data_IF_039700856841
#
_entry.id   IF_039700856841
#
_cell.length_a   1.000
_cell.length_b   1.000
_cell.length_c   1.000
_cell.angle_alpha   90.00
_cell.angle_beta   90.00
_cell.angle_gamma   90.00
#
_symmetry.space_group_name_H-M   'P 1'
#
loop_
_entity.id
_entity.type
_entity.pdbx_description
1 polymer ?
#
# COMPACT_ATOMS: atom_id res chain seq x y z
N UNK A 1 -27.19 -5.93 -24.73
CA UNK A 1 -26.44 -7.20 -24.92
C UNK A 1 -25.86 -7.78 -23.68
N UNK A 2 -26.59 -8.61 -23.36
CA UNK A 2 -25.72 -9.60 -22.39
C UNK A 2 -24.62 -10.20 -22.91
N UNK A 3 -23.57 -9.96 -22.02
CA UNK A 3 -21.51 -10.92 -22.41
C UNK A 3 -22.44 -12.23 -22.67
N UNK A 4 -21.63 -12.44 -23.97
CA UNK A 4 -21.86 -13.95 -24.31
C UNK A 4 -21.47 -14.81 -23.40
N UNK A 5 -21.94 -15.87 -22.85
CA UNK A 5 -21.58 -16.78 -21.81
C UNK A 5 -20.42 -17.63 -22.27
N UNK A 6 -19.14 -17.53 -21.98
CA UNK A 6 -18.19 -18.54 -22.65
C UNK A 6 -18.38 -19.87 -21.74
N UNK A 7 -19.12 -20.85 -22.47
CA UNK A 7 -19.83 -21.93 -22.09
C UNK A 7 -18.85 -23.02 -21.33
N UNK A 8 -17.55 -22.31 -22.20
CA UNK A 8 -16.36 -23.62 -21.54
C UNK A 8 -16.01 -23.48 -20.23
N UNK A 9 -16.75 -22.39 -19.48
CA UNK A 9 -16.20 -22.01 -17.56
C UNK A 9 -17.96 -22.08 -17.16
N UNK A 10 -19.09 -22.98 -18.05
CA UNK A 10 -20.40 -22.45 -17.48
C UNK A 10 -20.10 -23.78 -16.83
N UNK A 11 -19.95 -24.78 -15.62
CA UNK A 11 -20.40 -25.76 -14.77
C UNK A 11 -20.97 -24.91 -14.09
N UNK A 12 -21.91 -24.90 -13.40
CA UNK A 12 -22.57 -24.91 -12.13
C UNK A 12 -22.40 -26.02 -11.02
N UNK A 13 -22.44 -27.28 -11.55
CA UNK A 13 -22.71 -28.16 -10.99
C UNK A 13 -20.91 -28.78 -9.86
N UNK A 14 -19.98 -28.66 -11.10
CA UNK A 14 -18.72 -28.70 -10.75
C UNK A 14 -18.82 -29.85 -11.29
N UNK A 15 -19.12 -30.07 -12.07
CA UNK A 15 -18.65 -31.76 -13.25
C UNK A 15 -17.08 -31.71 -13.49
N UNK A 16 -16.77 -30.24 -14.32
CA UNK A 16 -15.78 -30.08 -15.30
C UNK A 16 -14.67 -30.33 -14.09
N UNK A 17 -14.55 -28.78 -13.42
CA UNK A 17 -13.52 -28.57 -12.07
C UNK A 17 -13.64 -29.02 -11.07
N UNK A 18 -14.43 -29.61 -10.59
CA UNK A 18 -14.29 -30.10 -9.50
C UNK A 18 -15.25 -29.68 -8.47
N UNK A 19 -15.27 -27.91 -8.67
CA UNK A 19 -16.07 -27.04 -7.79
C UNK A 19 -16.53 -26.20 -8.92
N UNK A 20 -17.95 -25.81 -8.46
CA UNK A 20 -18.82 -24.54 -9.03
C UNK A 20 -18.02 -23.90 -10.05
N UNK A 21 -17.91 -23.99 -11.15
CA UNK A 21 -17.26 -22.31 -11.99
C UNK A 21 -18.31 -21.67 -12.58
N UNK A 22 -18.20 -20.53 -12.74
CA UNK A 22 -18.78 -19.31 -13.87
C UNK A 22 -18.24 -18.77 -14.86
N UNK A 23 -18.41 -18.28 -15.93
CA UNK A 23 -17.78 -17.29 -16.71
C UNK A 23 -17.76 -15.76 -16.02
N UNK A 24 -16.77 -15.22 -16.60
CA UNK A 24 -16.54 -13.75 -15.61
C UNK A 24 -17.92 -12.79 -16.03
N UNK A 25 -18.27 -12.47 -14.74
CA UNK A 25 -19.55 -11.36 -14.71
C UNK A 25 -20.99 -12.11 -14.94
N UNK A 26 -20.57 -13.72 -15.01
CA UNK A 26 -22.32 -14.63 -14.77
C UNK A 26 -21.88 -15.55 -13.45
N UNK A 27 -21.16 -15.24 -12.39
CA UNK A 27 -21.07 -15.56 -11.23
C UNK A 27 -22.23 -15.32 -10.53
N UNK A 28 -22.68 -16.14 -9.37
CA UNK A 28 -23.57 -16.06 -8.38
C UNK A 28 -23.70 -14.80 -7.45
N UNK A 29 -24.64 -14.57 -7.02
CA UNK A 29 -24.54 -12.92 -6.43
C UNK A 29 -23.74 -12.73 -4.95
N UNK A 30 -23.08 -11.44 -5.38
CA UNK A 30 -21.85 -10.95 -4.14
C UNK A 30 -22.09 -11.26 -2.89
N UNK A 31 -23.79 -11.20 -2.33
CA UNK A 31 -23.71 -11.15 -1.16
C UNK A 31 -23.86 -12.40 -0.85
N UNK A 32 -23.88 -14.14 -1.38
CA UNK A 32 -23.71 -15.36 -1.49
C UNK A 32 -22.58 -16.21 -1.14
N UNK A 33 -21.55 -15.13 -2.44
CA UNK A 33 -20.24 -15.94 -3.31
C UNK A 33 -19.76 -14.50 -3.48
N UNK A 34 -18.56 -14.48 -2.63
CA UNK A 34 -17.51 -13.12 -3.16
C UNK A 34 -16.16 -13.56 -3.19
N UNK A 35 -15.40 -12.96 -4.27
CA UNK A 35 -14.03 -13.30 -4.66
C UNK A 35 -13.36 -12.29 -3.71
N UNK A 36 -11.96 -12.75 -3.26
CA UNK A 36 -11.40 -11.66 -2.03
C UNK A 36 -11.15 -10.24 -2.32
N UNK A 37 -11.53 -9.77 -3.53
CA UNK A 37 -11.31 -8.52 -4.21
C UNK A 37 -12.48 -8.06 -3.06
N UNK A 38 -13.71 -8.72 -3.52
CA UNK A 38 -14.98 -8.15 -3.57
C UNK A 38 -15.21 -8.56 -1.16
N UNK A 39 -14.57 -9.48 -1.03
CA UNK A 39 -14.76 -9.10 0.51
C UNK A 39 -13.68 -8.05 1.30
N UNK A 40 -12.49 -7.95 0.47
CA UNK A 40 -11.74 -7.17 1.16
C UNK A 40 -12.54 -5.14 1.16
N UNK A 41 -13.56 -5.35 0.12
CA UNK A 41 -14.12 -4.09 -0.24
C UNK A 41 -15.12 -4.01 1.14
N UNK A 42 -15.36 -5.32 1.47
CA UNK A 42 -16.41 -5.43 2.72
C UNK A 42 -16.46 -5.33 3.89
N UNK A 43 -14.72 -5.06 4.02
CA UNK A 43 -14.16 -5.16 5.31
C UNK A 43 -13.86 -6.07 6.13
N UNK A 44 -14.09 -7.47 5.55
CA UNK A 44 -13.95 -9.28 5.78
C UNK A 44 -13.03 -9.72 4.81
N UNK A 45 -12.19 -10.62 5.70
CA UNK A 45 -11.43 -11.67 5.19
C UNK A 45 -12.38 -12.81 4.35
N UNK A 46 -11.46 -13.78 4.02
CA UNK A 46 -11.48 -15.56 3.79
C UNK A 46 -11.73 -15.73 5.11
N UNK A 47 -12.90 -16.81 5.94
CA UNK A 47 -12.93 -17.37 6.91
C UNK A 47 -12.17 -18.37 6.66
N UNK A 48 -12.25 -19.15 6.22
CA UNK A 48 -11.48 -20.67 5.60
C UNK A 48 -10.71 -20.40 4.44
N UNK A 49 -9.84 -21.43 4.11
CA UNK A 49 -8.92 -21.70 2.85
C UNK A 49 -9.93 -22.14 1.80
N UNK A 50 -11.27 -23.39 1.92
CA UNK A 50 -12.04 -24.12 1.02
C UNK A 50 -12.75 -23.14 0.25
N UNK A 51 -12.68 -23.29 -1.16
CA UNK A 51 -13.32 -22.13 -2.57
C UNK A 51 -14.71 -23.04 -1.96
N UNK A 52 -15.75 -22.22 -2.40
CA UNK A 52 -17.24 -22.44 -2.50
C UNK A 52 -17.43 -22.41 -3.84
N UNK A 53 -16.54 -21.78 -4.94
CA UNK A 53 -16.63 -21.85 -6.68
C UNK A 53 -15.64 -21.03 -6.78
N UNK A 54 -15.33 -20.82 -8.25
CA UNK A 54 -14.81 -19.90 -8.90
C UNK A 54 -15.15 -19.43 -10.17
N UNK A 55 -14.84 -18.21 -10.73
CA UNK A 55 -14.98 -17.08 -11.71
C UNK A 55 -13.78 -17.97 -12.78
N UNK A 56 -13.89 -18.27 -14.10
CA UNK A 56 -13.45 -18.71 -15.23
C UNK A 56 -13.35 -17.66 -16.23
N UNK A 57 -12.09 -17.09 -17.05
CA UNK A 57 -11.82 -16.48 -18.07
C UNK A 57 -10.83 -17.05 -18.68
N UNK A 58 -10.68 -16.41 -19.96
CA UNK A 58 -9.38 -16.24 -20.93
C UNK A 58 -8.79 -15.37 -20.80
N UNK A 59 -7.37 -15.03 -20.76
CA UNK A 59 -6.71 -13.50 -21.11
C UNK A 59 -5.34 -14.02 -21.36
N UNK A 60 -4.87 -13.51 -22.52
CA UNK A 60 -3.45 -13.53 -23.65
C UNK A 60 -3.79 -15.27 -24.22
N UNK A 61 -4.85 -15.89 -24.15
CA UNK A 61 -4.61 -17.12 -24.55
C UNK A 61 -4.43 -18.04 -23.69
N UNK A 62 -4.80 -17.80 -22.42
CA UNK A 62 -4.52 -18.46 -20.96
C UNK A 62 -5.94 -18.56 -19.97
N UNK A 63 -6.62 -20.08 -19.81
CA UNK A 63 -7.17 -19.91 -18.57
C UNK A 63 -6.96 -19.20 -17.10
N UNK A 64 -7.85 -18.58 -16.97
CA UNK A 64 -7.22 -17.67 -15.50
C UNK A 64 -8.53 -18.23 -14.50
N UNK A 65 -8.40 -18.37 -13.44
CA UNK A 65 -9.45 -18.70 -12.32
C UNK A 65 -9.47 -17.61 -11.04
N UNK A 66 -10.71 -16.98 -10.49
CA UNK A 66 -10.79 -16.18 -9.39
C UNK A 66 -11.54 -17.26 -8.43
N UNK A 67 -11.13 -17.74 -7.05
CA UNK A 67 -12.08 -18.29 -6.24
C UNK A 67 -13.37 -17.59 -6.00
N UNK A 68 -14.15 -17.88 -5.21
CA UNK A 68 -15.17 -17.47 -4.97
C UNK A 68 -15.63 -18.14 -3.05
N UNK A 69 -15.45 -17.47 -2.28
CA UNK A 69 -15.89 -17.42 -0.79
C UNK A 69 -17.42 -17.40 -0.27
N UNK A 70 -17.51 -18.09 0.83
CA UNK A 70 -18.61 -17.78 1.60
C UNK A 70 -19.09 -15.97 2.31
N UNK A 71 -19.82 -15.67 2.37
CA UNK A 71 -19.85 -14.27 2.40
C UNK A 71 -20.02 -14.57 4.32
N UNK A 72 -21.01 -15.27 4.39
CA UNK A 72 -21.43 -15.87 5.89
C UNK A 72 -20.01 -16.23 6.43
N UNK A 73 -19.34 -16.90 5.78
CA UNK A 73 -18.13 -17.60 7.09
C UNK A 73 -17.16 -16.98 6.57
N UNK A 74 -16.76 -15.23 6.21
CA UNK A 74 -15.88 -14.31 6.31
C UNK A 74 -16.26 -13.48 7.66
N UNK A 75 -14.67 -13.30 7.79
CA UNK A 75 -14.82 -12.79 9.09
C UNK A 75 -14.17 -11.10 9.09
N UNK A 76 -14.53 -10.73 9.98
CA UNK A 76 -14.05 -9.24 9.85
C UNK A 76 -12.59 -9.22 9.36
N UNK A 77 -12.29 -8.22 9.04
CA UNK A 77 -10.53 -8.21 8.49
C UNK A 77 -10.44 -7.43 10.15
N UNK A 78 -9.15 -8.22 10.53
CA UNK A 78 -8.44 -7.91 11.77
C UNK A 78 -8.36 -6.31 11.56
N UNK A 79 -8.78 -5.08 13.15
CA UNK A 79 -8.46 -4.23 13.33
C UNK A 79 -6.65 -4.13 13.61
N UNK A 80 -6.28 -2.72 13.30
CA UNK A 80 -4.79 -2.83 13.63
C UNK A 80 -4.86 -2.35 14.95
N UNK A 81 -3.96 -2.96 15.56
CA UNK A 81 -4.24 -2.75 17.11
C UNK A 81 -2.64 -1.60 17.55
N UNK A 82 -2.99 -0.01 18.33
CA UNK A 82 -2.03 -0.01 18.87
C UNK A 82 -0.66 -0.13 18.84
N UNK A 83 -0.73 -1.31 19.68
CA UNK A 83 0.85 -2.18 19.25
C UNK A 83 1.56 -2.28 18.07
N UNK A 84 0.34 -2.99 17.53
CA UNK A 84 0.56 -3.04 15.77
C UNK A 84 1.24 -2.18 15.53
N UNK A 85 0.38 -0.72 15.41
CA UNK A 85 0.65 0.42 14.98
C UNK A 85 2.56 1.17 15.72
N UNK A 86 2.39 0.77 17.30
CA UNK A 86 4.15 0.97 17.13
C UNK A 86 5.03 0.55 16.93
N UNK A 87 5.08 -0.87 16.40
CA UNK A 87 5.91 -1.91 15.94
C UNK A 87 6.22 -1.73 14.66
N UNK A 88 4.80 -0.46 13.56
CA UNK A 88 5.05 -0.23 12.27
C UNK A 88 5.81 1.18 12.39
N UNK A 89 5.61 2.19 13.05
CA UNK A 89 6.35 3.27 13.88
C UNK A 89 7.93 3.10 13.79
N UNK A 90 8.04 2.26 14.71
CA UNK A 90 9.34 1.55 15.36
C UNK A 90 10.07 1.04 13.53
N UNK A 91 9.62 0.43 13.21
CA UNK A 91 10.33 -0.08 11.83
C UNK A 91 10.75 0.79 10.85
N UNK A 92 9.54 1.87 11.04
CA UNK A 92 9.59 3.22 10.10
C UNK A 92 10.90 3.42 10.23
N UNK A 93 11.52 4.03 11.70
CA UNK A 93 12.09 4.98 12.45
C UNK A 93 13.38 4.10 12.36
N UNK A 94 13.95 3.04 12.40
CA UNK A 94 14.84 2.01 12.20
C UNK A 94 14.99 2.12 10.55
N UNK A 95 14.21 2.80 9.45
CA UNK A 95 14.69 2.92 7.75
C UNK A 95 14.80 3.99 7.81
N UNK A 96 14.18 5.18 8.47
CA UNK A 96 14.89 6.16 8.15
C UNK A 96 15.35 7.10 8.55
N UNK A 97 15.88 6.54 10.01
CA UNK A 97 17.36 7.14 10.78
C UNK A 97 18.43 6.27 10.06
N UNK A 98 19.73 7.14 9.76
CA UNK A 98 20.79 6.79 9.19
C UNK A 98 21.42 6.21 10.39
N UNK A 99 22.52 5.19 10.13
CA UNK A 99 23.12 4.45 10.83
C UNK A 99 24.59 5.68 11.70
N UNK A 100 24.86 6.14 10.47
CA UNK A 100 26.16 7.36 10.63
C UNK A 100 26.08 8.58 11.38
N UNK A 101 24.89 8.96 11.08
CA UNK A 101 24.34 10.46 11.56
C UNK A 101 23.05 10.33 12.83
N UNK A 102 23.00 9.30 12.95
CA UNK A 102 21.76 8.91 14.04
C UNK A 102 20.36 9.83 13.91
N UNK A 103 20.21 10.25 12.78
CA UNK A 103 19.18 11.50 12.81
C UNK A 103 18.11 10.68 11.73
N UNK A 104 16.99 11.07 12.10
CA UNK A 104 15.44 10.61 11.24
C UNK A 104 15.85 11.50 9.79
N UNK A 105 15.93 11.40 8.37
CA UNK A 105 15.51 11.52 7.56
C UNK A 105 14.23 12.16 6.83
N UNK A 106 13.21 11.08 7.06
CA UNK A 106 12.09 11.98 6.86
C UNK A 106 11.53 10.49 5.52
N UNK A 107 12.83 10.11 4.95
CA UNK A 107 12.34 9.36 4.04
C UNK A 107 13.15 7.83 4.24
N UNK A 108 12.93 6.72 3.71
CA UNK A 108 13.32 5.32 4.00
C UNK A 108 14.96 5.32 2.87
N UNK A 109 15.56 5.30 4.21
CA UNK A 109 17.00 5.17 3.43
C UNK A 109 17.81 3.73 2.13
N UNK A 110 18.36 3.91 1.47
CA UNK A 110 18.40 3.04 0.22
C UNK A 110 18.88 2.34 0.58
N UNK A 111 18.99 0.69 0.42
CA UNK A 111 19.44 -0.65 0.96
C UNK A 111 20.99 -0.21 0.20
N UNK A 112 20.96 0.19 -0.79
CA UNK A 112 22.23 0.09 -2.13
C UNK A 112 22.86 1.25 -1.07
N UNK A 113 22.79 2.31 -0.86
CA UNK A 113 24.18 3.29 0.10
C UNK A 113 24.13 2.67 1.39
N UNK A 114 22.95 2.23 2.14
CA UNK A 114 23.01 1.76 3.81
C UNK A 114 23.03 3.32 4.68
N UNK A 115 23.39 4.43 4.30
CA UNK A 115 23.47 5.57 4.67
C UNK A 115 22.67 6.97 3.99
N UNK A 116 22.45 7.90 4.69
CA UNK A 116 21.41 8.55 4.30
C UNK A 116 22.08 9.42 2.69
N UNK A 117 21.37 10.22 1.78
CA UNK A 117 22.04 10.74 0.78
C UNK A 117 22.84 12.28 1.21
N UNK A 118 23.72 12.70 0.67
CA UNK A 118 24.11 13.97 1.29
C UNK A 118 23.33 14.68 1.05
N UNK A 119 23.25 15.51 1.97
CA UNK A 119 22.03 17.31 1.62
C UNK A 119 22.90 18.07 0.88
N UNK A 120 22.43 17.47 -0.64
CA UNK A 120 22.22 18.27 -1.31
C UNK A 120 21.21 19.26 -0.77
N UNK A 121 22.08 20.45 -0.42
CA UNK A 121 21.01 21.48 -0.05
C UNK A 121 20.31 21.94 -0.87
N UNK A 122 18.52 21.37 -0.66
CA UNK A 122 17.93 21.69 -1.35
C UNK A 122 17.35 23.37 -1.19
N UNK A 123 17.90 23.96 -1.95
CA UNK A 123 17.96 25.34 -2.43
C UNK A 123 16.43 24.96 -2.73
N UNK A 124 15.52 25.71 -1.84
CA UNK A 124 13.92 25.36 -2.40
C UNK A 124 14.03 26.02 -4.03
N UNK A 125 13.45 25.22 -4.85
CA UNK A 125 13.33 25.89 -5.86
C UNK A 125 12.69 27.13 -5.77
N UNK A 126 13.47 28.00 -5.83
CA UNK A 126 12.79 29.85 -6.21
C UNK A 126 11.98 29.59 -6.99
N UNK A 127 10.02 29.51 -6.44
CA UNK A 127 9.53 29.81 -7.00
C UNK A 127 9.45 30.49 -7.54
N UNK A 128 9.87 30.94 -9.14
CA UNK A 128 10.19 32.09 -9.75
C UNK A 128 8.54 32.25 -9.82
N UNK A 129 7.78 33.41 -9.50
CA UNK A 129 6.69 33.91 -9.74
C UNK A 129 6.29 34.38 -11.01
N UNK A 130 6.51 33.28 -12.29
CA UNK A 130 6.47 33.44 -13.49
C UNK A 130 5.63 32.70 -14.08
N UNK A 131 4.09 32.53 -13.74
CA UNK A 131 3.12 31.73 -15.01
C UNK A 131 1.74 32.34 -14.03
N UNK A 132 1.47 33.31 -14.99
CA UNK A 132 0.50 34.33 -14.81
C UNK A 132 -0.55 33.77 -15.09
N UNK A 133 -1.63 34.29 -14.35
CA UNK A 133 -3.07 34.14 -14.79
C UNK A 133 -3.63 32.92 -15.27
N UNK A 134 -4.34 31.96 -15.00
CA UNK A 134 -5.76 31.67 -15.18
C UNK A 134 -6.89 32.29 -14.95
N UNK A 135 -7.46 33.07 -15.55
CA UNK A 135 -8.76 33.90 -15.28
C UNK A 135 -9.77 33.21 -14.34
N UNK A 136 -10.41 33.40 -13.66
CA UNK A 136 -11.76 32.93 -13.44
C UNK A 136 -12.13 31.67 -12.91
N UNK A 137 -12.04 31.14 -11.37
CA UNK A 137 -13.04 30.95 -10.40
C UNK A 137 -13.03 31.30 -9.13
N UNK A 138 -14.66 31.98 -9.04
CA UNK A 138 -14.36 32.18 -7.51
C UNK A 138 -14.20 31.29 -6.52
N UNK A 139 -13.51 32.02 -5.21
CA UNK A 139 -13.16 30.82 -4.05
C UNK A 139 -14.33 30.60 -3.65
N UNK A 140 -14.39 29.04 -3.41
CA UNK A 140 -15.27 28.45 -2.15
C UNK A 140 -14.78 28.81 -0.86
N UNK A 141 -15.87 29.72 -0.17
CA UNK A 141 -16.35 30.36 0.90
C UNK A 141 -15.87 29.14 2.26
N UNK A 142 -15.00 29.44 3.00
CA UNK A 142 -14.26 28.62 4.63
C UNK A 142 -15.19 28.43 5.29
N UNK A 143 -15.96 26.87 5.30
CA UNK A 143 -16.58 26.40 5.97
C UNK A 143 -15.68 26.30 7.82
N UNK A 144 -16.58 26.99 8.56
CA UNK A 144 -15.58 26.62 9.81
C UNK A 144 -14.72 25.56 10.52
N UNK A 145 -13.52 26.59 10.45
CA UNK A 145 -13.01 26.05 12.02
C UNK A 145 -12.69 24.58 12.66
N UNK A 146 -12.47 23.53 11.94
CA UNK A 146 -11.12 22.33 12.56
C UNK A 146 -10.31 23.17 13.64
N UNK A 147 -10.23 23.35 14.89
CA UNK A 147 -9.20 23.99 15.98
C UNK A 147 -7.56 23.04 15.82
N UNK A 148 -7.43 24.35 15.25
CA UNK A 148 -5.40 24.15 14.78
C UNK A 148 -4.99 24.36 16.12
N UNK A 149 -3.98 22.72 16.11
CA UNK A 149 -3.58 22.71 17.18
C UNK A 149 -2.43 23.48 16.96
N UNK A 150 -1.34 24.23 18.05
CA UNK A 150 -0.80 24.99 18.70
C UNK A 150 0.41 24.28 17.40
N UNK A 151 1.48 24.99 16.71
CA UNK A 151 2.95 24.27 16.24
C UNK A 151 3.54 23.95 17.57
N UNK A 152 4.13 22.89 17.56
CA UNK A 152 5.36 22.69 18.21
C UNK A 152 6.50 23.61 18.28
N UNK A 153 6.81 24.31 18.88
CA UNK A 153 7.91 24.89 19.02
C UNK A 153 9.35 24.39 18.14
N UNK A 154 9.61 24.48 17.09
CA UNK A 154 10.43 24.02 16.06
C UNK A 154 11.71 25.01 16.88
N UNK A 155 12.76 24.51 17.91
CA UNK A 155 14.07 24.66 17.79
C UNK A 155 14.77 24.50 16.54
N UNK A 156 14.85 25.28 15.81
CA UNK A 156 15.80 25.16 14.71
C UNK A 156 17.28 25.23 14.62
N UNK A 157 17.49 23.53 15.97
CA UNK A 157 18.39 23.04 15.31
C UNK A 157 18.94 22.35 14.26
N UNK A 158 19.31 23.43 12.80
CA UNK A 158 19.93 22.57 11.94
C UNK A 158 20.67 21.62 12.16
N UNK A 159 19.85 19.88 12.25
CA UNK A 159 20.14 19.14 12.20
C UNK A 159 21.71 18.43 11.10
N UNK A 160 22.52 18.21 11.97
CA UNK A 160 24.01 18.55 11.48
C UNK A 160 24.07 17.35 9.61
N UNK A 161 23.84 18.08 8.92
CA UNK A 161 24.30 17.45 8.03
C UNK A 161 25.44 16.78 7.83
N UNK A 162 25.02 15.06 7.54
CA UNK A 162 26.02 14.03 7.72
C UNK A 162 26.70 14.21 7.42
N UNK A 163 28.23 13.97 7.75
CA UNK A 163 28.98 14.59 7.11
C UNK A 163 30.19 14.09 6.52
N UNK A 164 30.01 14.55 5.24
CA UNK A 164 30.54 13.99 4.06
C UNK A 164 30.94 12.88 3.81
N UNK A 165 30.98 11.56 3.12
CA UNK A 165 31.38 10.37 3.26
C UNK A 165 32.36 10.58 1.73
N UNK A 166 33.52 11.05 2.81
CA UNK A 166 35.18 11.25 1.75
C UNK A 166 35.49 9.65 2.08
N UNK A 167 34.95 8.70 1.18
CA UNK A 167 35.61 7.55 0.74
C UNK A 167 35.81 7.04 1.67
N UNK A 168 35.02 5.58 2.73
CA UNK A 168 35.55 4.79 3.21
C UNK A 168 34.23 3.47 3.32
N UNK A 169 33.62 3.05 1.49
CA UNK A 169 32.95 1.96 1.10
C UNK A 169 33.87 0.82 1.74
N UNK A 170 34.07 -0.14 3.24
CA UNK A 170 34.04 -1.11 3.19
C UNK A 170 33.53 -1.67 4.25
N UNK A 171 34.08 -0.76 5.73
CA UNK A 171 33.55 -1.49 6.67
C UNK A 171 32.35 -1.89 7.24
N UNK A 172 31.40 -0.64 7.03
CA UNK A 172 30.88 -0.90 7.87
C UNK A 172 29.36 -2.58 7.04
N UNK A 173 29.66 -2.68 6.43
CA UNK A 173 29.03 -4.07 5.67
C UNK A 173 28.81 -5.16 6.90
N UNK A 174 29.92 -5.69 7.85
CA UNK A 174 30.43 -6.71 8.48
C UNK A 174 29.61 -6.74 9.81
N UNK A 175 28.99 -5.80 10.31
CA UNK A 175 28.33 -5.80 11.71
C UNK A 175 26.91 -6.24 11.89
N UNK A 176 25.98 -6.17 9.65
CA UNK A 176 24.96 -6.37 10.16
C UNK A 176 23.87 -7.58 9.95
N UNK A 177 25.16 -8.79 9.63
CA UNK A 177 25.00 -10.06 9.23
C UNK A 177 24.76 -11.22 9.76
N UNK A 178 25.52 -11.00 11.68
CA UNK A 178 25.84 -11.49 12.77
C UNK A 178 24.47 -11.54 13.61
N UNK A 179 23.37 -11.47 13.05
CA UNK A 179 22.18 -11.00 14.04
C UNK A 179 20.78 -11.47 13.16
N UNK A 180 20.83 -12.82 12.64
CA UNK A 180 19.75 -14.12 12.43
C UNK A 180 20.17 -15.23 13.20
#
# INVERSE_FOLDING_TARGET
MPPKANDRFNDPDGEKFGIPTWPWRLGPDPSELATVRQLKAMGRRPGTTQKAGQLGWRRNGEDHFAALYRVDLAKPKRPMTDAMWAAVRKACAAHRTCPECKTDKGYRIPRRYGVCAPATAATPPELSPTSQARDGQPAPQPTKAIGRLPPRATSEEAAPACPRSTSASSAARAARTAAW
#
